data_IF_095158989333
#
_entry.id   IF_095158989333
#
_cell.length_a   1.000
_cell.length_b   1.000
_cell.length_c   1.000
_cell.angle_alpha   90.00
_cell.angle_beta   90.00
_cell.angle_gamma   90.00
#
_symmetry.space_group_name_H-M   'P 1'
#
loop_
_entity.id
_entity.type
_entity.pdbx_description
1 polymer ?
#
# COMPACT_ATOMS: atom_id res chain seq x y z
N UNK A 1 -23.72 33.48 -0.55
CA UNK A 1 -22.46 33.54 -1.35
C UNK A 1 -21.89 31.47 -0.76
N UNK A 2 -21.84 30.79 -0.74
CA UNK A 2 -21.68 29.56 -0.50
C UNK A 2 -20.28 29.42 -1.14
N UNK A 3 -19.08 30.04 0.24
CA UNK A 3 -18.03 29.46 -0.33
C UNK A 3 -17.86 28.00 -0.64
N UNK A 4 -17.42 27.93 -1.89
CA UNK A 4 -16.58 26.69 -2.24
C UNK A 4 -15.24 26.89 -2.03
N UNK A 5 -14.58 26.05 -0.58
CA UNK A 5 -13.58 26.05 -0.43
C UNK A 5 -13.06 24.43 -1.16
N UNK A 6 -12.49 25.01 -2.12
CA UNK A 6 -11.74 23.37 -2.74
C UNK A 6 -10.86 23.71 -2.09
N UNK A 7 -10.77 21.99 -1.07
CA UNK A 7 -9.23 21.73 -0.41
C UNK A 7 -8.28 22.07 -1.90
N UNK A 8 -7.82 22.86 -0.77
CA UNK A 8 -5.72 22.53 -1.62
C UNK A 8 -5.92 21.41 -1.21
N UNK A 9 -4.51 21.00 -2.38
CA UNK A 9 -4.36 19.40 -2.34
C UNK A 9 -2.77 19.85 -1.46
N UNK A 10 -2.71 18.79 -0.75
CA UNK A 10 -1.74 18.83 0.53
C UNK A 10 -0.20 19.12 -0.42
N UNK A 11 0.40 20.70 -0.04
CA UNK A 11 1.89 20.65 -0.89
C UNK A 11 2.57 19.85 -0.74
N UNK A 12 3.62 19.47 -1.69
CA UNK A 12 4.70 18.57 -1.69
C UNK A 12 5.57 19.27 -0.77
N UNK A 13 6.22 18.34 0.30
CA UNK A 13 7.15 18.89 0.97
C UNK A 13 8.75 18.50 -0.39
N UNK A 14 9.24 19.71 -0.04
CA UNK A 14 11.08 19.95 -0.59
C UNK A 14 11.62 18.44 -0.04
N UNK A 15 12.96 18.03 -0.59
CA UNK A 15 13.08 16.00 -0.06
C UNK A 15 14.14 16.46 0.83
N UNK A 16 14.51 17.90 1.45
CA UNK A 16 14.79 18.19 2.59
C UNK A 16 14.06 18.00 4.23
N UNK A 17 12.55 18.75 3.92
CA UNK A 17 12.00 18.50 4.91
C UNK A 17 10.62 16.96 5.29
N UNK A 18 11.39 16.33 4.29
CA UNK A 18 10.84 14.70 4.61
C UNK A 18 11.33 14.22 5.53
N UNK A 19 10.59 13.55 5.73
CA UNK A 19 11.33 12.60 6.75
C UNK A 19 11.85 11.11 6.39
N UNK A 20 12.95 11.22 7.07
CA UNK A 20 14.33 10.22 6.17
C UNK A 20 13.84 8.81 7.02
N UNK A 21 13.35 8.73 8.07
CA UNK A 21 13.00 7.59 8.75
C UNK A 21 11.73 7.54 9.35
N UNK A 22 10.80 6.28 8.64
CA UNK A 22 9.52 6.48 9.36
C UNK A 22 9.28 5.39 9.85
N UNK A 23 8.67 5.23 11.22
CA UNK A 23 8.38 4.88 12.46
C UNK A 23 6.89 3.98 11.69
N UNK A 24 5.73 4.57 11.77
CA UNK A 24 4.78 4.37 11.12
C UNK A 24 4.32 3.60 9.86
N UNK A 25 3.97 2.44 9.83
CA UNK A 25 3.47 1.99 8.56
C UNK A 25 2.08 1.85 8.16
N UNK A 26 1.22 1.30 7.05
CA UNK A 26 -0.54 1.08 7.03
C UNK A 26 -0.17 -0.15 7.84
N UNK A 27 -1.95 0.37 8.60
CA UNK A 27 -2.29 -1.14 9.13
C UNK A 27 -1.89 -0.56 10.67
N UNK A 28 -0.99 0.13 10.94
CA UNK A 28 -0.55 0.50 12.13
C UNK A 28 -2.14 1.14 12.96
N UNK A 29 -1.88 1.07 14.13
CA UNK A 29 -3.23 1.16 15.57
C UNK A 29 -2.62 2.41 15.69
N UNK A 30 -3.13 3.24 16.01
CA UNK A 30 -2.23 5.17 15.93
C UNK A 30 -3.36 5.65 17.10
N UNK A 31 -2.61 6.69 18.05
CA UNK A 31 -3.71 7.88 18.96
C UNK A 31 -3.24 8.88 18.67
N UNK A 32 -4.45 9.75 18.27
CA UNK A 32 -4.13 11.15 18.00
C UNK A 32 -3.42 11.93 19.38
N UNK A 33 -2.22 12.49 19.44
CA UNK A 33 -1.60 12.93 20.10
C UNK A 33 -2.03 14.94 20.45
N UNK A 34 -2.23 15.66 19.43
CA UNK A 34 -2.32 16.78 19.13
C UNK A 34 -3.39 17.09 17.84
N UNK A 35 -4.28 18.03 18.08
CA UNK A 35 -4.89 18.53 17.18
C UNK A 35 -7.13 18.55 17.15
N UNK A 36 -7.57 18.55 17.04
CA UNK A 36 -9.00 18.52 17.34
C UNK A 36 -9.69 17.27 17.77
N UNK A 37 -9.14 16.07 17.26
CA UNK A 37 -9.40 14.62 17.52
C UNK A 37 -8.47 14.12 18.50
N UNK A 38 -7.57 15.02 19.33
CA UNK A 38 -6.55 14.54 20.46
C UNK A 38 -6.76 13.18 21.21
N UNK A 39 -6.66 12.04 21.25
CA UNK A 39 -6.85 10.78 22.40
C UNK A 39 -7.71 10.05 21.66
N UNK A 40 -8.24 10.36 20.26
CA UNK A 40 -8.65 9.36 19.09
C UNK A 40 -7.67 8.30 19.04
N UNK A 41 -8.37 7.11 18.73
CA UNK A 41 -7.55 5.76 18.08
C UNK A 41 -8.30 5.29 17.04
N UNK A 42 -7.33 5.24 15.95
CA UNK A 42 -7.68 4.93 14.96
C UNK A 42 -6.58 4.02 14.17
N UNK A 43 -6.89 3.31 12.94
CA UNK A 43 -6.13 2.44 12.36
C UNK A 43 -5.95 3.61 11.02
N UNK A 44 -4.24 3.49 10.34
CA UNK A 44 -3.74 4.14 9.27
C UNK A 44 -4.32 3.18 8.20
N UNK A 45 -4.67 3.88 6.93
CA UNK A 45 -5.50 3.65 5.74
C UNK A 45 -4.41 3.70 4.96
N UNK A 46 -3.33 5.28 4.91
CA UNK A 46 -2.44 5.41 3.90
C UNK A 46 -1.46 6.17 4.92
N UNK A 47 -0.37 5.86 4.34
CA UNK A 47 1.07 7.08 4.38
C UNK A 47 1.33 7.52 3.35
N UNK A 48 1.32 8.79 3.07
CA UNK A 48 1.82 10.28 2.47
C UNK A 48 3.33 10.40 2.94
N UNK A 49 4.28 9.61 2.67
CA UNK A 49 5.54 10.24 3.03
C UNK A 49 6.14 11.51 2.04
N UNK A 50 5.44 12.07 1.19
CA UNK A 50 5.74 13.56 0.25
C UNK A 50 5.41 14.08 1.23
N UNK A 51 4.20 14.25 1.92
CA UNK A 51 3.49 15.49 3.05
C UNK A 51 3.82 15.34 4.47
N UNK A 52 4.19 14.12 5.03
CA UNK A 52 4.96 13.83 5.83
C UNK A 52 3.64 13.45 7.45
N UNK A 53 2.51 12.96 5.84
CA UNK A 53 0.73 12.85 6.29
C UNK A 53 0.49 11.52 6.74
N UNK A 54 -0.48 11.06 7.60
CA UNK A 54 -0.62 9.97 7.80
C UNK A 54 -2.41 9.76 7.47
N UNK A 55 -3.24 9.28 6.98
CA UNK A 55 -4.67 9.01 6.50
C UNK A 55 -4.71 7.66 7.79
N UNK A 56 -5.36 8.11 8.79
CA UNK A 56 -6.54 7.56 9.76
C UNK A 56 -7.92 7.15 9.66
N UNK A 57 -8.06 5.81 9.67
CA UNK A 57 -9.58 5.80 9.41
C UNK A 57 -10.60 6.13 10.55
N UNK A 58 -12.05 6.87 9.91
CA UNK A 58 -12.54 7.78 10.48
C UNK A 58 -12.10 8.76 11.63
N UNK A 59 -10.86 9.45 11.23
CA UNK A 59 -10.65 10.42 11.73
C UNK A 59 -10.38 11.40 10.78
N UNK A 60 -9.92 12.84 11.38
CA UNK A 60 -9.63 13.97 10.22
C UNK A 60 -11.09 14.24 9.39
N UNK A 61 -12.02 13.96 9.14
CA UNK A 61 -13.11 14.47 8.23
C UNK A 61 -13.47 15.34 7.51
N UNK A 62 -13.45 15.46 5.89
CA UNK A 62 -13.74 16.92 5.65
C UNK A 62 -14.68 16.36 4.14
N UNK A 63 -15.70 16.81 4.07
CA UNK A 63 -16.36 17.25 2.80
C UNK A 63 -15.70 17.28 1.43
N UNK A 64 -15.97 16.49 0.50
CA UNK A 64 -15.26 17.04 -0.87
C UNK A 64 -16.56 17.43 -1.42
N UNK A 65 -16.52 18.29 -2.62
CA UNK A 65 -17.69 18.94 -3.38
C UNK A 65 -17.12 17.51 -4.48
N UNK A 66 -18.10 16.96 -5.05
CA UNK A 66 -18.05 16.05 -6.33
C UNK A 66 -19.19 16.24 -7.35
N UNK A 67 -18.95 16.45 -8.59
CA UNK A 67 -20.08 16.31 -9.06
C UNK A 67 -21.15 15.36 -8.62
N UNK A 68 -22.65 16.07 -8.86
CA UNK A 68 -23.85 15.00 -8.57
C UNK A 68 -24.04 13.99 -9.49
N UNK A 69 -24.23 12.99 -8.80
CA UNK A 69 -24.37 11.25 -10.00
C UNK A 69 -25.53 10.61 -8.98
N UNK A 70 -25.93 9.77 -9.82
CA UNK A 70 -27.48 9.14 -8.92
C UNK A 70 -26.64 8.35 -7.30
N UNK A 71 -25.42 7.77 -7.48
CA UNK A 71 -24.94 7.85 -6.43
C UNK A 71 -25.02 8.61 -4.74
N UNK A 72 -24.69 9.95 -5.73
CA UNK A 72 -24.17 11.21 -4.99
C UNK A 72 -24.88 12.40 -5.11
N UNK A 73 -26.30 12.31 -4.45
CA UNK A 73 -27.21 13.55 -4.86
C UNK A 73 -27.18 14.23 -4.36
N UNK A 74 -26.36 14.28 -2.88
CA UNK A 74 -26.14 15.82 -2.25
C UNK A 74 -24.63 16.04 -2.93
N UNK A 75 -23.98 15.62 -3.88
CA UNK A 75 -22.98 16.47 -4.16
C UNK A 75 -21.85 16.34 -3.69
N UNK A 76 -21.71 15.96 -2.64
CA UNK A 76 -20.61 16.27 -1.03
C UNK A 76 -20.77 14.70 -0.60
N UNK A 77 -19.16 14.08 -0.80
CA UNK A 77 -18.70 13.02 -0.21
C UNK A 77 -17.68 13.15 1.07
N UNK A 78 -17.76 12.37 2.19
CA UNK A 78 -16.88 12.55 3.31
C UNK A 78 -15.55 11.51 2.71
N UNK A 79 -14.31 11.95 3.58
CA UNK A 79 -13.29 11.83 2.93
C UNK A 79 -12.29 12.18 4.29
N UNK A 80 -11.47 11.05 4.48
CA UNK A 80 -10.38 11.40 5.47
C UNK A 80 -9.29 12.35 5.18
N UNK A 81 -8.67 13.23 5.52
CA UNK A 81 -8.12 14.28 5.35
C UNK A 81 -6.58 13.80 6.22
N UNK A 82 -5.23 13.88 5.61
CA UNK A 82 -4.00 13.82 6.28
C UNK A 82 -3.57 14.24 7.59
N UNK A 83 -3.20 13.54 8.47
CA UNK A 83 -2.74 14.32 9.72
C UNK A 83 -1.59 14.13 9.94
N UNK A 84 -0.53 15.13 10.14
CA UNK A 84 0.81 15.18 10.29
C UNK A 84 1.36 14.33 11.57
N UNK A 85 2.48 13.37 10.80
CA UNK A 85 2.94 12.13 11.13
C UNK A 85 3.23 12.66 13.08
N UNK A 86 3.72 13.70 12.97
CA UNK A 86 4.06 14.43 14.67
C UNK A 86 2.93 14.26 15.59
N UNK A 87 1.74 14.62 15.69
CA UNK A 87 0.48 14.69 16.04
C UNK A 87 -0.10 13.11 16.09
N UNK A 88 0.45 12.06 15.76
CA UNK A 88 0.15 10.95 15.73
C UNK A 88 1.22 9.98 16.67
N UNK A 89 0.98 9.26 17.84
CA UNK A 89 1.83 8.30 18.04
C UNK A 89 1.25 6.50 18.01
N UNK A 90 2.14 6.05 18.20
CA UNK A 90 1.97 4.66 17.52
C UNK A 90 1.29 4.04 19.33
N UNK A 91 0.34 2.66 19.47
CA UNK A 91 -0.11 2.39 20.73
C UNK A 91 0.81 1.31 21.20
N UNK A 92 0.99 1.28 22.49
CA UNK A 92 1.93 0.37 22.47
C UNK A 92 1.02 -1.29 23.18
N UNK A 93 1.44 -2.03 22.67
CA UNK A 93 -0.09 -3.50 23.20
C UNK A 93 0.15 -4.19 24.62
N UNK A 94 1.58 -3.61 25.32
CA UNK A 94 1.48 -4.05 26.52
C UNK A 94 0.23 -3.32 27.05
N UNK A 95 0.59 -1.76 27.21
CA UNK A 95 -0.19 -0.75 27.76
C UNK A 95 -1.38 -0.14 27.14
N UNK A 96 -1.69 0.05 26.31
CA UNK A 96 -2.35 0.35 25.02
C UNK A 96 -2.35 1.81 24.91
N UNK A 97 -1.38 2.60 25.63
CA UNK A 97 -0.97 4.43 25.69
C UNK A 97 -0.05 4.42 24.85
N UNK A 98 -0.19 5.85 23.94
CA UNK A 98 0.83 5.93 22.93
C UNK A 98 2.35 6.43 23.80
N UNK A 99 2.93 5.84 22.64
CA UNK A 99 4.71 5.46 23.45
C UNK A 99 5.40 6.21 22.17
N UNK A 100 6.46 6.49 22.21
CA UNK A 100 8.18 6.91 21.59
C UNK A 100 7.97 5.34 21.35
N UNK A 101 8.71 5.64 19.98
CA UNK A 101 9.10 4.38 19.28
C UNK A 101 10.56 4.21 19.07
N UNK A 102 11.39 3.54 19.37
CA UNK A 102 13.06 3.05 18.89
C UNK A 102 13.17 1.79 18.20
N UNK A 103 13.58 2.22 16.72
CA UNK A 103 13.93 1.47 15.77
C UNK A 103 15.46 0.35 16.12
N UNK A 104 15.29 -0.72 16.11
CA UNK A 104 16.54 -1.51 16.06
C UNK A 104 16.87 -2.38 15.12
N UNK A 105 18.43 -2.51 14.38
CA UNK A 105 18.57 -3.91 14.01
C UNK A 105 18.22 -5.11 14.33
N UNK A 106 17.63 -5.91 13.72
CA UNK A 106 17.81 -7.61 14.32
C UNK A 106 17.90 -7.98 13.14
N UNK A 107 18.69 -9.19 13.39
CA UNK A 107 19.34 -10.00 12.52
C UNK A 107 18.53 -11.62 13.01
N UNK A 108 17.41 -11.90 12.01
CA UNK A 108 17.14 -12.95 12.00
C UNK A 108 17.92 -14.45 12.17
N UNK A 109 17.88 -15.20 13.23
CA UNK A 109 19.25 -16.08 13.86
C UNK A 109 19.15 -17.34 12.35
N UNK A 110 17.61 -17.71 12.01
CA UNK A 110 17.48 -18.32 10.87
C UNK A 110 17.88 -18.24 9.11
N UNK A 111 17.64 -16.71 8.91
CA UNK A 111 17.38 -16.61 7.60
C UNK A 111 18.65 -15.73 7.02
N UNK A 112 19.29 -15.10 8.32
CA UNK A 112 20.55 -14.04 8.32
C UNK A 112 20.33 -12.54 8.54
N UNK A 113 18.98 -12.70 7.36
CA UNK A 113 18.46 -11.00 7.33
C UNK A 113 18.33 -9.93 8.29
N UNK A 114 18.80 -8.89 7.60
CA UNK A 114 18.75 -7.98 8.79
C UNK A 114 17.32 -7.33 8.61
N UNK A 115 16.43 -7.42 9.63
CA UNK A 115 15.61 -6.11 9.66
C UNK A 115 15.75 -5.16 10.90
N UNK A 116 15.00 -4.09 10.46
CA UNK A 116 14.58 -2.95 11.51
C UNK A 116 13.42 -3.17 12.11
N UNK A 117 13.27 -3.71 13.45
CA UNK A 117 12.50 -3.98 14.59
C UNK A 117 12.00 -2.47 15.07
N UNK A 118 10.19 -2.63 15.89
CA UNK A 118 10.18 -1.44 16.54
C UNK A 118 10.46 -1.78 17.84
N UNK A 119 10.22 -0.98 18.80
CA UNK A 119 10.57 -1.03 20.61
C UNK A 119 9.96 0.18 20.64
N UNK A 120 9.11 -0.12 21.87
CA UNK A 120 8.29 1.21 22.95
C UNK A 120 9.67 1.40 23.56
N UNK A 121 9.72 2.57 23.85
CA UNK A 121 10.73 3.30 24.90
C UNK A 121 10.11 3.35 26.41
N UNK A 122 8.76 3.05 26.52
CA UNK A 122 8.03 2.82 27.83
C UNK A 122 8.37 1.49 28.60
N UNK A 123 8.09 0.67 27.57
CA UNK A 123 8.17 -0.88 27.85
C UNK A 123 8.71 -1.89 27.56
N UNK A 124 9.50 -1.23 26.47
CA UNK A 124 10.51 -1.84 25.44
C UNK A 124 10.21 -3.22 25.08
N UNK A 125 8.50 -3.58 25.11
CA UNK A 125 7.80 -4.07 24.25
C UNK A 125 8.44 -4.58 22.67
N UNK A 126 8.75 -5.09 22.06
CA UNK A 126 8.66 -5.29 20.39
C UNK A 126 7.38 -4.94 20.06
N UNK A 127 6.70 -3.85 19.07
CA UNK A 127 5.97 -3.44 18.06
C UNK A 127 5.80 -4.06 17.19
N UNK A 128 4.68 -5.11 16.30
CA UNK A 128 5.23 -5.80 15.24
C UNK A 128 4.56 -4.52 14.24
N UNK A 129 5.05 -5.00 12.66
CA UNK A 129 4.41 -4.20 11.99
C UNK A 129 3.27 -4.98 10.94
N UNK A 130 2.20 -4.29 11.21
CA UNK A 130 0.96 -5.31 10.95
C UNK A 130 0.97 -5.14 9.42
N UNK A 131 0.84 -6.02 8.56
CA UNK A 131 0.57 -6.04 7.13
C UNK A 131 -0.24 -6.44 6.74
N UNK A 132 -0.90 -5.11 6.22
CA UNK A 132 -2.26 -5.04 5.54
C UNK A 132 -2.63 -5.85 4.57
N UNK A 133 -2.96 -7.69 4.82
CA UNK A 133 -3.02 -7.98 4.00
C UNK A 133 -4.17 -7.99 2.70
N UNK A 134 -4.68 -6.79 2.48
CA UNK A 134 -5.69 -6.72 1.53
C UNK A 134 -4.54 -6.10 0.26
N UNK A 135 -3.43 -6.59 0.48
CA UNK A 135 -2.21 -5.94 -0.82
C UNK A 135 -1.98 -7.21 -1.25
N UNK A 136 -1.70 -8.00 -0.31
CA UNK A 136 -1.89 -9.83 -1.15
C UNK A 136 -2.31 -9.72 -1.72
N UNK A 137 -2.38 -9.93 -3.18
CA UNK A 137 -3.22 -10.48 -4.24
C UNK A 137 -3.56 -12.33 -3.76
N UNK A 138 -4.32 -12.08 -3.29
CA UNK A 138 -4.81 -13.99 -2.89
C UNK A 138 -5.09 -14.46 -3.74
N UNK A 139 -4.53 -15.01 -5.08
CA UNK A 139 -4.91 -15.75 -6.13
C UNK A 139 -5.73 -16.63 -5.65
N UNK A 140 -7.07 -16.14 -6.07
CA UNK A 140 -7.76 -17.38 -6.14
C UNK A 140 -8.16 -18.26 -6.99
N UNK A 141 -8.58 -19.33 -7.31
CA UNK A 141 -8.09 -20.04 -7.92
C UNK A 141 -9.94 -20.04 -8.69
N UNK A 142 -10.12 -19.55 -9.66
CA UNK A 142 -11.12 -19.59 -10.63
C UNK A 142 -11.88 -20.93 -11.16
N UNK A 143 -12.54 -21.40 -11.21
CA UNK A 143 -13.32 -22.75 -12.23
C UNK A 143 -12.46 -22.58 -13.44
N UNK A 144 -12.12 -21.46 -14.33
CA UNK A 144 -11.98 -20.87 -15.49
C UNK A 144 -10.68 -21.11 -15.23
N UNK A 145 -9.16 -21.30 -14.10
CA UNK A 145 -7.59 -21.32 -14.30
C UNK A 145 -7.36 -22.46 -14.62
N UNK A 146 -6.48 -22.63 -15.47
CA UNK A 146 -5.30 -23.61 -15.73
C UNK A 146 -4.94 -24.92 -14.50
N UNK A 147 -5.68 -25.64 -14.21
CA UNK A 147 -4.62 -26.40 -13.21
C UNK A 147 -3.33 -26.29 -13.44
N UNK A 148 -2.58 -26.65 -12.49
CA UNK A 148 -0.77 -27.19 -12.54
C UNK A 148 -0.64 -28.38 -13.47
N UNK A 149 -1.30 -29.06 -13.00
CA UNK A 149 -1.61 -30.72 -14.00
C UNK A 149 -1.62 -30.41 -15.24
N UNK A 150 -2.57 -29.76 -15.94
CA UNK A 150 -2.93 -29.03 -17.44
C UNK A 150 -1.45 -28.64 -18.26
N UNK A 151 -0.81 -27.16 -16.97
CA UNK A 151 -0.05 -26.26 -17.45
C UNK A 151 1.46 -27.64 -17.70
N UNK A 152 1.58 -28.42 -16.85
CA UNK A 152 2.71 -29.57 -16.98
C UNK A 152 2.45 -30.62 -18.01
N UNK A 153 0.97 -30.78 -18.78
CA UNK A 153 0.91 -31.74 -19.78
C UNK A 153 1.77 -31.54 -20.90
N UNK A 154 2.17 -32.10 -21.29
CA UNK A 154 3.40 -31.99 -22.47
C UNK A 154 1.84 -32.51 -23.31
N UNK A 155 1.65 -31.32 -24.20
CA UNK A 155 0.28 -31.32 -25.10
C UNK A 155 1.02 -31.83 -26.37
N UNK A 156 2.37 -31.05 -26.94
CA UNK A 156 2.87 -30.74 -28.27
C UNK A 156 4.30 -32.21 -28.24
N UNK A 157 3.87 -33.29 -28.59
CA UNK A 157 5.12 -34.36 -29.20
C UNK A 157 5.70 -34.14 -30.24
N UNK A 158 7.16 -33.58 -30.17
CA UNK A 158 7.86 -33.24 -31.77
C UNK A 158 8.47 -34.76 -32.21
N UNK A 159 7.52 -35.03 -33.32
CA UNK A 159 8.26 -35.75 -33.86
C UNK A 159 10.01 -35.48 -34.53
N UNK A 160 10.98 -36.29 -34.43
CA UNK A 160 11.98 -35.91 -35.02
C UNK A 160 12.04 -35.88 -36.57
N UNK A 161 12.55 -34.82 -37.36
CA UNK A 161 12.51 -34.21 -38.55
C UNK A 161 10.89 -33.72 -39.13
N UNK A 162 10.30 -33.34 -38.22
CA UNK A 162 8.95 -32.30 -38.46
C UNK A 162 9.25 -31.14 -37.62
N UNK A 163 9.45 -30.05 -38.59
CA UNK A 163 9.28 -28.70 -37.98
C UNK A 163 7.92 -28.67 -37.35
N UNK A 164 7.87 -27.31 -35.60
CA UNK A 164 7.23 -27.27 -34.50
C UNK A 164 5.93 -26.81 -35.40
N UNK A 165 6.13 -26.03 -36.29
CA UNK A 165 4.79 -25.47 -37.17
C UNK A 165 5.00 -26.18 -38.57
N UNK A 166 3.21 -25.58 -39.08
CA UNK A 166 3.22 -25.93 -40.65
C UNK A 166 3.96 -25.12 -41.39
N UNK A 167 4.78 -25.64 -42.53
CA UNK A 167 5.51 -24.61 -43.48
C UNK A 167 5.21 -24.12 -43.58
N UNK A 168 3.56 -23.76 -44.35
CA UNK A 168 2.64 -22.46 -44.36
C UNK A 168 3.15 -21.52 -43.87
N UNK A 169 2.29 -21.86 -42.16
CA UNK A 169 2.88 -20.46 -41.30
C UNK A 169 4.26 -20.11 -41.26
N UNK A 170 5.37 -20.44 -41.80
CA UNK A 170 6.66 -20.25 -41.68
C UNK A 170 6.78 -19.30 -42.65
N UNK A 171 6.21 -19.04 -43.83
CA UNK A 171 6.42 -18.89 -45.04
C UNK A 171 5.64 -17.31 -45.08
N UNK A 172 4.75 -17.55 -44.26
CA UNK A 172 3.73 -16.15 -44.02
C UNK A 172 4.25 -14.81 -42.93
N UNK A 173 5.11 -15.37 -42.38
CA UNK A 173 5.98 -14.85 -41.35
C UNK A 173 6.75 -13.90 -42.28
N UNK A 174 6.42 -13.18 -43.02
CA UNK A 174 7.74 -12.26 -43.49
C UNK A 174 7.58 -10.99 -42.51
N UNK A 175 8.81 -10.99 -41.52
CA UNK A 175 8.78 -9.61 -41.16
C UNK A 175 9.19 -8.14 -41.91
N UNK A 176 8.34 -7.61 -41.53
CA UNK A 176 8.05 -6.10 -42.15
C UNK A 176 8.99 -5.49 -42.20
N UNK A 177 9.82 -5.25 -41.00
CA UNK A 177 10.60 -4.77 -41.00
C UNK A 177 12.25 -5.07 -41.22
N UNK A 178 12.00 -5.84 -41.92
CA UNK A 178 13.51 -6.46 -42.04
C UNK A 178 13.30 -5.46 -43.54
N UNK A 179 14.64 -4.50 -43.36
CA UNK A 179 15.24 -3.55 -44.20
C UNK A 179 16.26 -4.75 -45.24
N UNK A 180 15.64 -5.07 -46.31
CA UNK A 180 17.02 -5.46 -47.48
C UNK A 180 17.93 -4.42 -47.57
N UNK A 181 19.06 -4.89 -47.13
CA UNK A 181 20.32 -3.55 -47.05
C UNK A 181 20.67 -4.71 -48.65
#
# INVERSE_FOLDING_TARGET
>A
QVSTRVMPRPSTLPKEQRLKKWKIVRGDEVMVISGKERGKIGTISEVSRKTNGVYVRGLNLAFKNVPKDDETPSGKIQKEMPIHVTNVALIDPSTNRPTKVRLESYQDPTTGKREKRRYSLATGTYIPKKMDLSYQRVWKDSDFDTTPEMVNAVTFETAPGVPPFPEDLMREVKNRYKKHY
#
